data_IF_309878992694
#
_entry.id   IF_309878992694
#
_cell.length_a   1.000
_cell.length_b   1.000
_cell.length_c   1.000
_cell.angle_alpha   90.00
_cell.angle_beta   90.00
_cell.angle_gamma   90.00
#
_symmetry.space_group_name_H-M   'P 1'
#
loop_
_entity.id
_entity.type
_entity.pdbx_description
1 polymer ?
#
# COMPACT_ATOMS: atom_id res chain seq x y z
N UNK A 1 4.86 -7.47 1.97
CA UNK A 1 5.59 -7.51 0.50
C UNK A 1 5.12 -8.73 0.07
N UNK A 2 4.45 -7.76 -1.41
CA UNK A 2 4.32 -9.18 -2.61
C UNK A 2 5.40 -9.37 -3.63
N UNK A 3 5.13 -10.21 -3.64
CA UNK A 3 6.49 -10.74 -5.30
C UNK A 3 5.85 -11.27 -6.36
N UNK A 4 6.64 -10.72 -7.40
CA UNK A 4 5.91 -10.92 -8.97
C UNK A 4 6.83 -12.43 -9.05
N UNK A 5 6.02 -13.18 -10.57
CA UNK A 5 6.59 -14.33 -10.61
C UNK A 5 7.81 -14.77 -10.81
N UNK A 6 8.85 -13.44 -10.71
CA UNK A 6 10.13 -13.57 -11.19
C UNK A 6 11.15 -12.65 -9.69
N UNK A 7 10.12 -13.18 -8.72
CA UNK A 7 10.78 -12.65 -7.71
C UNK A 7 11.52 -10.85 -6.98
N UNK A 8 10.70 -10.56 -7.82
CA UNK A 8 10.61 -9.38 -7.60
C UNK A 8 9.71 -8.33 -6.57
N UNK A 9 10.07 -7.21 -5.55
CA UNK A 9 8.83 -6.75 -4.89
C UNK A 9 7.70 -6.39 -5.76
N UNK A 10 6.63 -6.10 -5.68
CA UNK A 10 5.56 -6.11 -6.45
C UNK A 10 4.82 -4.93 -5.92
N UNK A 11 4.60 -4.83 -4.29
CA UNK A 11 4.32 -3.95 -3.76
C UNK A 11 5.33 -2.78 -2.84
N UNK A 12 5.50 -1.64 -2.53
CA UNK A 12 6.60 -0.92 -1.71
C UNK A 12 5.46 -0.30 -0.62
N UNK A 13 6.06 -0.17 0.33
CA UNK A 13 5.40 1.09 0.97
C UNK A 13 6.43 2.14 2.17
N UNK A 14 6.61 2.61 2.73
CA UNK A 14 7.51 3.31 3.25
C UNK A 14 6.50 4.01 5.01
N UNK A 15 5.66 3.97 6.03
CA UNK A 15 5.06 4.40 6.77
C UNK A 15 6.17 5.37 7.25
N UNK A 16 5.57 7.02 6.83
CA UNK A 16 6.18 7.93 7.90
C UNK A 16 5.52 7.87 9.42
N UNK A 17 6.48 8.16 10.62
CA UNK A 17 5.73 8.19 12.28
C UNK A 17 4.94 9.31 12.30
N UNK A 18 4.82 10.25 11.59
CA UNK A 18 3.63 11.31 11.37
C UNK A 18 2.40 10.69 10.60
N UNK A 19 2.55 10.00 9.88
CA UNK A 19 0.83 9.16 9.95
C UNK A 19 0.85 9.62 7.84
N UNK A 20 1.90 9.35 7.50
CA UNK A 20 2.07 9.70 5.84
C UNK A 20 2.29 7.71 5.47
N UNK A 21 1.63 7.96 4.63
CA UNK A 21 1.63 6.36 4.04
C UNK A 21 1.70 6.06 2.62
N UNK A 22 3.27 6.42 2.05
CA UNK A 22 3.42 5.99 0.52
C UNK A 22 3.44 4.52 0.57
N UNK A 23 2.90 4.21 -1.38
CA UNK A 23 3.19 3.34 -1.66
C UNK A 23 3.08 3.31 -2.95
N UNK A 24 3.84 2.39 -3.33
CA UNK A 24 4.11 2.19 -4.92
C UNK A 24 3.64 0.48 -5.12
N UNK A 25 2.22 0.60 -6.31
CA UNK A 25 2.01 -0.93 -6.67
C UNK A 25 2.61 -1.30 -8.41
N UNK A 26 2.93 -2.02 -8.25
CA UNK A 26 3.38 -2.14 -9.69
C UNK A 26 2.81 -3.03 -10.45
N UNK A 27 2.18 -4.44 -9.33
CA UNK A 27 1.07 -5.15 -10.22
C UNK A 27 -0.17 -4.84 -10.76
N UNK A 28 -0.63 -3.12 -10.04
CA UNK A 28 -2.17 -2.73 -10.48
C UNK A 28 -1.41 -0.87 -10.65
N UNK A 29 -0.52 -1.11 -11.64
CA UNK A 29 0.47 0.48 -12.04
C UNK A 29 -0.11 1.53 -11.48
N UNK A 30 -0.37 1.70 -10.18
CA UNK A 30 -0.62 2.73 -9.16
C UNK A 30 0.30 2.96 -8.08
N UNK A 31 0.81 4.41 -7.66
CA UNK A 31 1.41 5.11 -6.45
C UNK A 31 0.13 5.97 -5.99
N UNK A 32 0.42 6.08 -4.30
CA UNK A 32 -0.76 6.91 -3.78
C UNK A 32 -0.05 7.18 -2.59
N UNK A 33 -0.26 8.55 -1.78
CA UNK A 33 -0.34 9.05 -0.27
C UNK A 33 -1.16 8.65 0.53
N UNK A 34 -1.28 8.03 1.31
CA UNK A 34 -2.46 8.58 2.44
C UNK A 34 -1.65 9.63 3.71
N UNK A 35 -2.68 10.40 4.36
CA UNK A 35 -2.44 11.10 5.09
C UNK A 35 -3.60 11.26 6.13
N UNK A 36 -2.64 10.76 7.42
CA UNK A 36 -3.59 10.37 8.76
C UNK A 36 -3.27 11.42 10.01
N UNK A 37 -3.50 12.11 10.43
CA UNK A 37 -3.19 12.78 11.85
C UNK A 37 -2.59 11.92 12.70
N UNK A 38 -1.73 12.29 13.35
CA UNK A 38 -1.00 11.55 14.28
C UNK A 38 -0.32 10.67 14.13
N UNK A 39 0.38 10.07 15.48
CA UNK A 39 1.57 9.29 15.67
C UNK A 39 1.37 7.51 15.02
N UNK A 40 2.17 6.83 13.93
CA UNK A 40 2.00 5.77 13.26
C UNK A 40 1.64 4.33 14.80
N UNK A 41 0.83 3.61 15.20
CA UNK A 41 -0.28 3.14 15.62
C UNK A 41 -0.53 1.98 14.76
N UNK A 42 -1.13 0.76 15.57
CA UNK A 42 -1.73 -0.29 14.82
C UNK A 42 -2.81 -0.06 14.16
N UNK A 43 -3.62 0.75 14.60
CA UNK A 43 -5.34 1.06 14.74
C UNK A 43 -5.37 1.84 13.18
N UNK A 44 -3.91 2.92 12.84
CA UNK A 44 -3.90 3.39 11.81
C UNK A 44 -3.03 2.36 10.67
N UNK A 45 -2.83 1.21 10.94
CA UNK A 45 -1.97 0.32 10.19
C UNK A 45 -3.24 -0.50 9.86
N UNK A 46 -3.80 -0.73 10.42
CA UNK A 46 -5.01 -1.77 9.80
C UNK A 46 -5.94 -0.66 9.30
N UNK A 47 -6.17 1.06 9.43
CA UNK A 47 -7.34 1.45 8.64
C UNK A 47 -6.34 1.75 6.91
N UNK A 48 -4.96 2.07 6.95
CA UNK A 48 -4.24 2.06 6.24
C UNK A 48 -4.13 0.44 5.21
N UNK A 49 -4.41 -0.71 5.67
CA UNK A 49 -4.59 -1.86 4.93
C UNK A 49 -6.07 -1.90 4.50
N UNK A 50 -7.29 -1.29 4.77
CA UNK A 50 -8.36 -1.52 4.64
C UNK A 50 -8.65 -0.35 3.16
N UNK A 51 -8.10 0.76 3.65
CA UNK A 51 -8.28 1.52 2.12
C UNK A 51 -7.41 0.52 0.90
N UNK A 52 -6.10 0.67 1.29
CA UNK A 52 -5.61 -0.32 0.12
C UNK A 52 -6.32 -1.81 -0.32
N UNK A 53 -7.25 -2.38 0.55
CA UNK A 53 -7.94 -3.40 0.04
C UNK A 53 -8.74 -2.56 -0.59
N UNK A 54 -9.32 -1.41 -0.29
CA UNK A 54 -10.69 -0.85 -1.41
C UNK A 54 -10.19 -0.61 -2.58
N UNK A 55 -8.98 -0.23 -2.73
CA UNK A 55 -8.19 0.02 -4.00
C UNK A 55 -7.81 -1.36 -5.09
N UNK A 56 -7.15 -1.86 -4.23
CA UNK A 56 -7.16 -3.48 -4.88
C UNK A 56 -8.55 -4.11 -5.89
N UNK A 57 -9.79 -3.61 -5.14
CA UNK A 57 -10.60 -4.08 -5.54
C UNK A 57 -11.31 -4.08 -6.85
N UNK A 58 -10.67 -2.46 -6.62
CA UNK A 58 -11.16 -1.45 -8.08
C UNK A 58 -10.15 -1.56 -8.92
N UNK A 59 -8.90 -1.47 -8.58
CA UNK A 59 -7.77 -1.64 -9.31
C UNK A 59 -7.24 -3.60 -9.60
N UNK A 60 -7.70 -3.69 -10.79
CA UNK A 60 -7.02 -5.26 -11.54
C UNK A 60 -5.35 -5.55 -11.24
N UNK A 61 -4.81 -6.35 -10.40
CA UNK A 61 -4.09 -7.02 -11.12
C UNK A 61 -3.39 -7.18 -12.26
N UNK A 62 -2.33 -6.91 -13.06
CA UNK A 62 -1.66 -7.23 -14.53
C UNK A 62 -0.58 -8.30 -14.12
N UNK A 63 -0.09 -8.36 -12.78
CA UNK A 63 1.08 -9.07 -12.55
C UNK A 63 0.59 -10.64 -12.68
N UNK A 64 1.53 -11.36 -13.06
CA UNK A 64 0.96 -13.16 -13.18
C UNK A 64 1.56 -13.91 -12.13
#
# INVERSE_FOLDING_TARGET
>A
MTTDENGKGSSFTSPGLFGTWPMIDRCRNYACIFFTEGKLNEEKRELFLQLKGLIDAIIPTTCK
#
